data_IF_881827460486
#
_entry.id   IF_881827460486
#
_cell.length_a   1.000
_cell.length_b   1.000
_cell.length_c   1.000
_cell.angle_alpha   90.00
_cell.angle_beta   90.00
_cell.angle_gamma   90.00
#
_symmetry.space_group_name_H-M   'P 1'
#
loop_
_entity.id
_entity.type
_entity.pdbx_description
1 polymer ?
#
# COMPACT_ATOMS: atom_id res chain seq x y z
N UNK A 1 9.32 10.15 24.87
CA UNK A 1 8.95 9.36 23.06
C UNK A 1 8.50 7.81 23.40
N UNK A 2 7.39 7.66 23.22
CA UNK A 2 6.57 6.22 23.39
C UNK A 2 7.70 4.88 22.63
N UNK A 3 6.92 4.03 23.44
CA UNK A 3 8.02 2.65 23.33
C UNK A 3 7.34 2.12 21.99
N UNK A 4 6.27 2.42 21.46
CA UNK A 4 5.65 2.27 20.16
C UNK A 4 6.38 3.22 18.85
N UNK A 5 6.70 4.42 19.18
CA UNK A 5 7.64 5.10 18.42
C UNK A 5 8.90 4.79 18.24
N UNK A 6 9.31 4.47 19.45
CA UNK A 6 10.81 3.39 18.95
C UNK A 6 10.86 2.25 18.35
N UNK A 7 9.53 1.71 18.81
CA UNK A 7 9.79 0.38 17.71
C UNK A 7 9.53 0.79 16.21
N UNK A 8 7.80 1.51 15.84
CA UNK A 8 7.77 2.12 14.82
C UNK A 8 9.01 2.79 14.28
N UNK A 9 9.47 3.49 14.35
CA UNK A 9 10.98 4.31 13.92
C UNK A 9 12.75 3.53 13.82
N UNK A 10 12.41 2.73 15.03
CA UNK A 10 14.04 2.53 14.91
C UNK A 10 14.35 1.04 14.91
N UNK A 11 13.73 -0.14 14.63
CA UNK A 11 14.39 -1.46 14.22
C UNK A 11 15.11 -1.53 13.23
N UNK A 12 16.52 -0.75 13.40
CA UNK A 12 17.71 -1.32 12.56
C UNK A 12 17.69 -2.64 11.85
N UNK A 13 18.02 -2.31 10.55
CA UNK A 13 17.79 -3.40 9.51
C UNK A 13 18.84 -4.24 10.08
N UNK A 14 18.79 -5.66 9.88
CA UNK A 14 20.10 -6.74 9.81
C UNK A 14 21.44 -5.59 8.71
N UNK A 15 21.88 -5.86 10.13
CA UNK A 15 23.51 -5.22 8.84
C UNK A 15 23.67 -6.16 8.12
N UNK A 16 24.07 -5.85 6.92
CA UNK A 16 24.66 -6.72 5.54
C UNK A 16 25.70 -7.26 6.23
N UNK A 17 25.88 -8.56 6.01
CA UNK A 17 26.67 -9.46 6.24
C UNK A 17 28.25 -9.12 5.49
N UNK A 18 28.32 -8.13 4.64
CA UNK A 18 29.01 -7.72 3.45
C UNK A 18 29.44 -6.24 3.69
N UNK A 19 30.35 -5.83 4.58
CA UNK A 19 30.88 -4.94 4.56
C UNK A 19 31.85 -4.70 3.24
N UNK A 20 31.44 -4.05 2.03
CA UNK A 20 32.30 -4.83 1.19
C UNK A 20 33.63 -3.77 1.26
N UNK A 21 34.97 -4.89 1.71
CA UNK A 21 36.29 -4.24 1.84
C UNK A 21 36.44 -3.85 0.58
N UNK A 22 37.27 -2.86 -0.01
CA UNK A 22 37.45 -2.42 -1.63
C UNK A 22 38.35 -2.76 -1.58
N UNK A 23 39.76 -3.21 -0.76
CA UNK A 23 40.60 -3.52 -0.66
C UNK A 23 40.96 -4.58 -1.09
N UNK A 24 40.41 -5.64 -0.55
CA UNK A 24 40.20 -6.82 -1.04
C UNK A 24 39.68 -7.44 -2.10
N UNK A 25 38.91 -6.88 -2.65
CA UNK A 25 37.86 -7.00 -4.08
C UNK A 25 39.59 -6.93 -4.70
N UNK A 26 40.50 -5.55 -5.29
CA UNK A 26 41.18 -5.35 -5.61
C UNK A 26 42.71 -6.25 -5.26
N UNK A 27 42.82 -6.97 -4.44
CA UNK A 27 43.77 -8.18 -4.07
C UNK A 27 43.56 -9.24 -4.76
N UNK A 28 41.91 -10.00 -4.90
CA UNK A 28 41.74 -10.56 -5.62
C UNK A 28 42.05 -10.35 -7.24
N UNK A 29 41.60 -9.91 -7.75
CA UNK A 29 41.72 -8.94 -8.93
C UNK A 29 42.94 -9.26 -9.76
N UNK A 30 44.03 -8.69 -8.79
CA UNK A 30 45.42 -8.70 -8.85
C UNK A 30 45.60 -10.49 -9.19
N UNK A 31 45.49 -10.88 -8.15
CA UNK A 31 46.10 -12.36 -8.28
C UNK A 31 45.23 -13.35 -9.32
N UNK A 32 43.98 -13.01 -9.96
CA UNK A 32 43.49 -13.63 -11.11
C UNK A 32 44.01 -13.14 -12.30
N UNK A 33 44.71 -11.93 -12.63
CA UNK A 33 45.14 -11.36 -13.77
C UNK A 33 46.45 -12.38 -13.81
N UNK A 34 47.46 -12.02 -12.09
CA UNK A 34 48.63 -12.93 -12.67
C UNK A 34 48.40 -14.75 -12.95
N UNK A 35 47.78 -15.58 -12.87
CA UNK A 35 47.28 -16.48 -13.14
C UNK A 35 46.91 -16.68 -14.81
N UNK A 36 46.70 -15.76 -15.31
CA UNK A 36 46.20 -15.24 -16.71
C UNK A 36 47.19 -15.50 -17.44
N UNK A 37 48.74 -15.07 -17.27
CA UNK A 37 50.26 -15.08 -17.90
C UNK A 37 50.19 -16.48 -18.37
N UNK A 38 49.46 -17.91 -18.30
CA UNK A 38 49.71 -19.54 -19.16
C UNK A 38 50.02 -19.47 -20.03
N UNK A 39 50.57 -19.68 -21.07
CA UNK A 39 50.70 -20.07 -22.59
C UNK A 39 49.54 -21.03 -22.93
N UNK A 40 48.49 -20.83 -23.77
CA UNK A 40 47.07 -21.90 -24.00
C UNK A 40 47.88 -21.92 -25.78
N UNK A 41 48.32 -22.91 -26.12
CA UNK A 41 48.53 -23.99 -27.26
C UNK A 41 47.30 -24.11 -27.87
N UNK A 42 47.37 -24.14 -28.89
CA UNK A 42 45.99 -23.43 -29.95
C UNK A 42 45.58 -24.63 -30.82
N UNK A 43 46.01 -25.60 -30.56
CA UNK A 43 46.38 -27.31 -31.56
C UNK A 43 45.21 -28.52 -30.85
N UNK A 44 44.65 -28.33 -29.95
CA UNK A 44 43.38 -29.50 -29.30
C UNK A 44 42.09 -29.57 -29.16
N UNK A 45 41.63 -28.71 -30.24
CA UNK A 45 39.98 -28.73 -30.16
C UNK A 45 39.49 -28.83 -31.51
N UNK A 46 40.15 -29.98 -32.18
CA UNK A 46 39.59 -30.67 -33.17
C UNK A 46 39.82 -32.61 -32.97
N UNK A 47 38.63 -32.62 -32.66
CA UNK A 47 38.38 -34.62 -32.94
C UNK A 47 37.68 -34.96 -32.05
N UNK A 48 36.26 -34.74 -32.38
CA UNK A 48 34.77 -35.78 -32.10
C UNK A 48 33.78 -35.47 -32.84
N UNK A 49 33.59 -36.58 -34.24
CA UNK A 49 32.70 -36.25 -34.67
C UNK A 49 31.46 -37.20 -34.47
N UNK A 50 30.12 -36.56 -35.15
CA UNK A 50 28.68 -37.65 -35.58
C UNK A 50 27.75 -37.98 -34.44
N UNK A 51 26.95 -37.02 -34.82
CA UNK A 51 25.33 -38.14 -34.33
C UNK A 51 23.97 -37.10 -35.14
N UNK A 52 23.94 -37.33 -36.27
CA UNK A 52 22.76 -37.02 -36.88
C UNK A 52 21.66 -37.37 -35.88
N UNK A 53 20.62 -36.30 -35.51
CA UNK A 53 19.30 -37.20 -35.45
C UNK A 53 18.67 -35.67 -35.99
N UNK A 54 18.04 -36.47 -36.55
CA UNK A 54 16.95 -35.95 -38.01
C UNK A 54 15.11 -35.74 -36.77
N UNK A 55 15.67 -34.38 -36.89
CA UNK A 55 13.73 -33.62 -36.32
C UNK A 55 13.27 -33.09 -37.46
N UNK A 56 12.37 -33.10 -38.34
CA UNK A 56 11.22 -32.58 -39.06
C UNK A 56 11.17 -30.85 -38.30
N UNK A 57 11.22 -30.09 -39.09
CA UNK A 57 10.74 -28.90 -39.53
C UNK A 57 8.92 -28.83 -38.94
N UNK A 58 8.69 -28.53 -37.37
CA UNK A 58 7.32 -28.08 -37.20
C UNK A 58 7.87 -26.38 -36.85
N UNK A 59 7.19 -25.69 -37.99
CA UNK A 59 7.44 -24.59 -38.02
C UNK A 59 6.35 -24.02 -37.08
N UNK A 60 7.13 -24.69 -35.34
CA UNK A 60 6.17 -23.62 -34.17
C UNK A 60 6.34 -22.25 -34.69
N UNK A 61 4.94 -21.46 -34.94
CA UNK A 61 5.26 -20.04 -34.85
C UNK A 61 5.13 -19.85 -33.10
N UNK A 62 6.71 -18.84 -33.12
CA UNK A 62 7.56 -18.70 -32.06
C UNK A 62 6.17 -17.30 -31.75
N UNK A 63 5.17 -17.69 -30.89
CA UNK A 63 4.33 -17.03 -30.23
C UNK A 63 5.86 -15.85 -29.52
N UNK A 64 5.86 -14.77 -29.51
CA UNK A 64 6.83 -13.78 -29.00
C UNK A 64 6.72 -13.50 -27.63
N UNK A 65 7.68 -14.24 -27.25
CA UNK A 65 8.56 -14.31 -25.73
C UNK A 65 9.67 -13.07 -26.33
N UNK A 66 8.92 -12.11 -26.37
CA UNK A 66 9.43 -10.63 -26.19
C UNK A 66 11.03 -11.02 -25.27
N UNK A 67 11.82 -10.70 -25.66
CA UNK A 67 13.23 -11.17 -25.08
C UNK A 67 13.13 -10.51 -23.52
N UNK A 68 13.48 -11.36 -23.14
CA UNK A 68 13.35 -11.23 -21.25
C UNK A 68 14.80 -9.90 -21.16
N UNK A 69 14.29 -9.07 -20.79
CA UNK A 69 15.16 -7.83 -20.47
C UNK A 69 14.16 -6.43 -20.83
N UNK A 70 13.74 -6.26 -22.01
CA UNK A 70 13.19 -5.22 -23.00
C UNK A 70 12.13 -4.68 -22.05
N UNK A 71 12.22 -3.61 -21.67
CA UNK A 71 11.64 -2.64 -20.81
C UNK A 71 10.29 -2.30 -21.51
N UNK A 72 9.08 -2.26 -21.71
CA UNK A 72 8.88 -2.08 -23.03
C UNK A 72 8.46 -0.02 -22.62
N UNK A 73 8.79 0.62 -23.67
CA UNK A 73 8.64 2.27 -23.50
C UNK A 73 7.35 2.50 -23.32
N UNK A 74 6.91 3.58 -22.72
CA UNK A 74 5.65 4.54 -22.62
C UNK A 74 5.25 4.70 -24.30
N UNK A 75 4.33 4.34 -24.81
CA UNK A 75 3.80 4.94 -25.64
C UNK A 75 2.35 4.72 -25.65
N UNK A 76 2.16 6.58 -26.48
CA UNK A 76 0.84 6.63 -26.52
C UNK A 76 0.59 7.72 -25.38
N UNK A 77 -0.67 8.13 -24.98
CA UNK A 77 -0.86 9.34 -24.22
C UNK A 77 -0.77 10.42 -24.63
N UNK A 78 -1.68 11.19 -23.52
CA UNK A 78 -1.10 12.79 -23.69
C UNK A 78 0.11 13.64 -22.72
N UNK A 79 0.73 14.17 -23.29
CA UNK A 79 1.81 14.84 -22.36
C UNK A 79 1.15 15.76 -21.47
N UNK A 80 1.39 15.65 -20.38
CA UNK A 80 1.05 16.74 -19.12
C UNK A 80 1.21 17.86 -19.68
N UNK A 81 -0.10 19.24 -19.18
CA UNK A 81 0.56 20.31 -19.56
C UNK A 81 0.66 21.19 -18.24
N UNK A 82 1.62 22.39 -18.39
CA UNK A 82 1.55 23.07 -17.18
C UNK A 82 0.78 23.39 -15.89
N UNK A 83 -0.25 23.77 -16.57
CA UNK A 83 -1.32 23.91 -15.77
C UNK A 83 -1.93 22.63 -14.74
N UNK A 84 -2.26 21.46 -15.79
CA UNK A 84 -2.52 19.84 -14.94
C UNK A 84 -1.46 19.57 -13.49
N UNK A 85 -0.08 19.80 -14.12
CA UNK A 85 1.75 19.25 -13.41
C UNK A 85 0.97 20.27 -12.22
N UNK A 86 1.06 21.79 -12.48
CA UNK A 86 0.53 23.01 -11.39
C UNK A 86 -0.44 22.85 -10.45
N UNK A 87 -1.74 22.15 -11.21
CA UNK A 87 -2.69 21.73 -10.45
C UNK A 87 -2.71 20.47 -9.56
N UNK A 88 -2.22 19.59 -9.68
CA UNK A 88 -2.25 18.05 -9.45
C UNK A 88 -0.91 18.45 -8.01
N UNK A 89 0.14 19.04 -8.74
CA UNK A 89 1.01 18.83 -7.10
C UNK A 89 0.10 20.05 -6.17
N UNK A 90 -0.71 21.29 -6.29
CA UNK A 90 -1.25 22.05 -5.15
C UNK A 90 -1.83 21.40 -4.76
N UNK A 91 -2.66 20.36 -5.15
CA UNK A 91 -3.58 19.22 -4.55
C UNK A 91 -3.24 18.50 -3.48
N UNK A 92 -1.99 17.67 -4.03
CA UNK A 92 -1.16 16.83 -3.47
C UNK A 92 -0.65 17.79 -2.44
N UNK A 93 0.19 18.23 -2.49
CA UNK A 93 1.25 19.01 -1.50
C UNK A 93 1.21 20.23 -1.09
N UNK A 94 0.19 21.34 -1.37
CA UNK A 94 0.00 22.33 -1.24
C UNK A 94 0.75 23.63 -2.06
N UNK A 95 1.94 23.24 -3.12
CA UNK A 95 3.19 23.69 -3.54
C UNK A 95 3.24 23.15 -5.06
N UNK A 96 2.92 23.69 -5.64
CA UNK A 96 4.38 23.41 -7.41
C UNK A 96 5.35 24.01 -7.38
N UNK A 97 5.94 25.05 -6.76
CA UNK A 97 7.20 25.72 -6.50
C UNK A 97 7.87 24.87 -5.81
N UNK A 98 7.52 23.76 -4.98
CA UNK A 98 8.31 23.41 -4.21
C UNK A 98 8.62 21.96 -4.89
N UNK A 99 9.45 20.71 -5.28
CA UNK A 99 9.29 19.78 -5.58
C UNK A 99 8.50 18.63 -4.55
N UNK A 100 7.71 17.73 -4.97
CA UNK A 100 7.06 16.70 -3.77
C UNK A 100 8.29 16.50 -2.81
N UNK A 101 7.35 15.80 -1.49
CA UNK A 101 8.70 15.55 -0.59
C UNK A 101 9.11 13.85 -0.91
N UNK A 102 10.69 14.32 -0.37
CA UNK A 102 11.63 13.33 -0.95
C UNK A 102 11.38 11.98 -0.74
N UNK A 103 10.21 11.61 0.46
CA UNK A 103 9.94 10.18 0.60
C UNK A 103 8.52 9.94 -0.41
N UNK A 104 7.93 10.59 -1.02
CA UNK A 104 6.89 10.36 -2.02
C UNK A 104 7.59 9.54 -3.46
N UNK A 105 8.73 10.41 -3.94
CA UNK A 105 9.75 10.39 -5.08
C UNK A 105 10.60 9.30 -4.85
N UNK A 106 10.71 8.54 -3.59
CA UNK A 106 11.68 7.60 -3.33
C UNK A 106 10.98 6.21 -2.65
N UNK A 107 9.62 6.23 -2.67
CA UNK A 107 8.90 4.91 -2.15
C UNK A 107 8.30 4.56 -3.71
N UNK A 108 8.96 2.75 -4.25
CA UNK A 108 8.29 2.18 -5.13
C UNK A 108 7.56 1.10 -4.13
N UNK A 109 6.60 0.19 -5.15
CA UNK A 109 5.65 -0.66 -4.90
C UNK A 109 6.39 -1.86 -5.04
N UNK A 110 7.06 -2.12 -3.86
CA UNK A 110 7.76 -3.53 -3.84
C UNK A 110 7.30 -4.39 -2.96
N UNK A 111 6.79 -5.81 -3.56
CA UNK A 111 6.44 -6.57 -2.38
C UNK A 111 7.42 -7.72 -1.83
N UNK A 112 7.98 -7.97 -0.91
CA UNK A 112 8.86 -8.86 -0.13
C UNK A 112 8.77 -10.13 -0.77
N UNK A 113 9.97 -10.83 -0.63
CA UNK A 113 10.66 -11.62 -1.70
C UNK A 113 9.38 -12.69 -1.37
N UNK A 114 9.19 -13.59 -2.83
CA UNK A 114 8.39 -14.46 -3.14
C UNK A 114 8.22 -15.82 -2.29
N UNK A 115 7.04 -17.01 -1.81
CA UNK A 115 7.14 -17.78 -1.33
C UNK A 115 8.04 -17.84 0.14
N UNK A 116 8.19 -16.58 0.76
CA UNK A 116 8.45 -16.71 2.28
C UNK A 116 7.59 -16.00 3.26
N UNK A 117 7.58 -16.30 4.28
CA UNK A 117 7.01 -15.68 5.17
C UNK A 117 6.38 -14.17 5.06
N UNK A 118 5.34 -13.68 5.03
CA UNK A 118 5.50 -12.10 4.80
C UNK A 118 5.31 -12.07 3.40
N UNK A 119 5.49 -12.73 2.45
CA UNK A 119 5.45 -12.82 1.16
C UNK A 119 4.30 -11.80 0.41
N UNK A 120 3.24 -11.76 0.97
CA UNK A 120 1.63 -11.32 0.81
C UNK A 120 1.95 -9.72 1.23
N UNK A 121 3.25 -9.10 1.66
CA UNK A 121 3.47 -7.81 2.07
C UNK A 121 3.91 -6.97 0.93
N UNK A 122 3.62 -6.01 1.07
CA UNK A 122 4.10 -4.62 0.51
C UNK A 122 5.93 -3.95 1.67
N UNK A 123 6.82 -3.71 1.16
CA UNK A 123 8.17 -3.58 1.93
C UNK A 123 8.06 -1.81 1.15
N UNK A 124 8.21 -1.31 2.51
CA UNK A 124 8.55 0.25 1.77
C UNK A 124 10.22 0.87 2.84
N UNK A 125 10.72 1.54 2.54
CA UNK A 125 11.74 2.30 3.65
C UNK A 125 11.10 2.86 4.66
N UNK A 126 11.84 3.24 5.78
CA UNK A 126 11.48 3.64 6.92
C UNK A 126 10.24 4.48 6.70
N UNK A 127 8.83 4.76 7.10
CA UNK A 127 8.52 5.97 7.50
C UNK A 127 7.47 6.29 6.06
N UNK A 128 7.79 5.98 4.84
CA UNK A 128 7.38 6.49 3.80
C UNK A 128 5.76 6.42 2.59
N UNK A 129 5.26 7.29 2.88
CA UNK A 129 3.68 7.09 2.13
C UNK A 129 3.06 5.78 2.58
N UNK A 130 3.15 5.66 3.62
CA UNK A 130 2.66 4.30 4.64
C UNK A 130 1.25 4.05 4.68
N UNK A 131 1.06 5.57 4.29
CA UNK A 131 -0.87 6.06 4.01
C UNK A 131 -1.43 5.37 2.92
N UNK A 132 -0.56 5.65 2.20
CA UNK A 132 -1.18 4.97 0.57
C UNK A 132 -0.73 3.43 0.70
N UNK A 133 0.44 2.98 0.83
CA UNK A 133 0.78 1.63 1.30
C UNK A 133 0.16 0.90 1.60
N UNK A 134 -0.63 1.18 2.95
CA UNK A 134 -0.95 0.20 4.04
C UNK A 134 -2.52 -0.15 3.49
N UNK A 135 -2.84 1.47 2.52
CA UNK A 135 -4.49 1.00 2.01
C UNK A 135 -4.32 0.06 1.00
N UNK A 136 -3.27 0.38 0.03
CA UNK A 136 -3.22 -0.65 -1.24
C UNK A 136 -2.77 -2.06 -0.70
N UNK A 137 -2.03 -2.22 0.30
CA UNK A 137 -1.44 -3.40 1.05
C UNK A 137 -2.76 -4.52 1.60
N UNK A 138 -3.74 -3.72 2.01
CA UNK A 138 -4.91 -4.01 2.41
C UNK A 138 -5.74 -4.38 1.51
N UNK A 139 -5.79 -4.01 -0.22
CA UNK A 139 -6.25 -4.48 -1.05
C UNK A 139 -5.77 -5.85 -1.59
N UNK A 140 -4.27 -5.84 -1.37
CA UNK A 140 -3.58 -6.83 -2.00
C UNK A 140 -4.12 -7.94 -1.25
N UNK A 141 -4.16 -8.32 -0.15
CA UNK A 141 -4.38 -8.86 0.79
C UNK A 141 -5.54 -9.05 0.50
N UNK A 142 -6.77 -8.57 0.31
CA UNK A 142 -8.28 -8.79 -0.26
C UNK A 142 -8.15 -9.45 -1.58
N UNK A 143 -7.47 -9.02 -1.84
CA UNK A 143 -7.65 -10.52 -4.06
C UNK A 143 -7.02 -11.74 -3.24
N UNK A 144 -5.59 -11.60 -2.48
CA UNK A 144 -5.14 -12.75 -2.10
C UNK A 144 -5.82 -13.89 -1.40
N UNK A 145 -6.26 -13.41 -0.53
CA UNK A 145 -7.35 -14.12 0.46
C UNK A 145 -8.97 -14.53 -0.17
N UNK A 146 -9.33 -13.41 -0.73
CA UNK A 146 -10.61 -13.56 -0.74
C UNK A 146 -11.37 -13.57 -2.32
N UNK A 147 -10.59 -12.98 -3.18
CA UNK A 147 -10.97 -12.91 -5.19
C UNK A 147 -10.34 -13.97 -5.41
N UNK A 148 -8.90 -14.14 -5.19
CA UNK A 148 -8.13 -15.02 -6.05
C UNK A 148 -8.71 -16.48 -5.75
N UNK A 149 -9.56 -17.08 -4.86
CA UNK A 149 -9.51 -18.17 -4.29
C UNK A 149 -11.14 -18.89 -5.35
N UNK A 150 -10.86 -20.22 -5.41
CA UNK A 150 -11.96 -20.61 -6.49
C UNK A 150 -12.82 -20.75 -5.57
N UNK A 151 -14.21 -20.42 -6.18
CA UNK A 151 -15.63 -20.15 -5.60
C UNK A 151 -16.13 -21.79 -5.62
N UNK A 152 -15.75 -22.46 -4.56
CA UNK A 152 -16.28 -24.02 -4.22
C UNK A 152 -17.44 -23.47 -3.65
N UNK A 153 -18.72 -24.48 -4.58
CA UNK A 153 -20.10 -24.70 -4.15
C UNK A 153 -20.80 -24.66 -2.23
N UNK A 154 -19.19 -24.99 -1.47
CA UNK A 154 -19.22 -25.26 0.10
C UNK A 154 -18.56 -23.81 0.26
N UNK A 155 -17.92 -22.86 -0.72
CA UNK A 155 -17.09 -22.03 0.04
C UNK A 155 -15.64 -22.64 0.99
N UNK A 156 -15.46 -24.16 0.90
CA UNK A 156 -14.01 -24.93 1.38
C UNK A 156 -13.08 -24.87 0.40
N UNK A 157 -12.44 -24.04 0.49
CA UNK A 157 -11.01 -23.97 -0.53
C UNK A 157 -10.66 -25.44 -0.05
N UNK A 158 -9.83 -26.16 -0.55
CA UNK A 158 -9.38 -27.47 -0.01
C UNK A 158 -7.95 -27.00 0.91
N UNK A 159 -7.40 -25.85 0.24
CA UNK A 159 -6.12 -25.10 0.83
C UNK A 159 -6.31 -24.25 2.02
N UNK A 160 -5.95 -24.28 2.84
CA UNK A 160 -5.69 -23.30 4.28
C UNK A 160 -5.89 -22.07 3.94
N UNK A 161 -6.76 -21.00 4.05
CA UNK A 161 -6.19 -20.07 3.95
C UNK A 161 -4.66 -19.05 4.12
N UNK A 162 -3.96 -19.46 4.95
CA UNK A 162 -2.27 -19.00 5.47
C UNK A 162 -1.94 -19.47 4.58
N UNK A 163 -2.07 -20.21 3.18
CA UNK A 163 -1.01 -20.80 2.15
C UNK A 163 -1.10 -19.48 1.15
N UNK A 164 -2.17 -19.06 1.02
CA UNK A 164 -2.15 -17.26 0.58
C UNK A 164 -1.28 -16.41 0.51
N UNK A 165 -0.87 -16.20 2.31
CA UNK A 165 0.00 -15.25 2.27
C UNK A 165 1.77 -15.90 1.69
N UNK A 166 1.62 -17.06 1.69
CA UNK A 166 2.75 -16.99 0.65
C UNK A 166 2.86 -17.21 -0.94
N UNK A 167 2.69 -16.11 -1.48
CA UNK A 167 2.00 -16.23 -2.56
C UNK A 167 3.12 -16.54 -3.92
N UNK A 168 3.42 -17.01 -4.84
CA UNK A 168 4.45 -16.84 -5.28
C UNK A 168 5.01 -15.59 -6.42
N UNK A 169 5.82 -15.27 -7.02
CA UNK A 169 6.37 -14.04 -7.91
C UNK A 169 5.07 -13.70 -8.70
N UNK A 170 4.69 -14.41 -9.52
CA UNK A 170 3.44 -14.74 -10.34
C UNK A 170 2.36 -13.88 -9.49
N UNK A 171 1.74 -14.30 -8.42
CA UNK A 171 0.57 -14.01 -7.57
C UNK A 171 1.10 -12.70 -7.27
N UNK A 172 2.20 -12.68 -6.69
CA UNK A 172 2.23 -11.00 -6.19
C UNK A 172 2.66 -10.05 -7.04
N UNK A 173 3.03 -10.08 -8.16
CA UNK A 173 2.46 -9.23 -9.06
C UNK A 173 0.83 -9.12 -9.62
N UNK A 174 0.53 -10.56 -9.58
CA UNK A 174 -0.81 -10.76 -10.20
C UNK A 174 -2.06 -9.66 -9.09
N UNK A 175 -1.32 -9.84 -7.87
CA UNK A 175 -2.26 -9.11 -6.80
C UNK A 175 -2.14 -7.26 -6.84
N UNK A 176 -0.83 -7.12 -7.03
CA UNK A 176 -0.30 -5.86 -7.07
C UNK A 176 -0.87 -5.12 -8.08
N UNK A 177 -1.18 -5.64 -9.53
CA UNK A 177 -1.44 -4.78 -10.58
C UNK A 177 -3.06 -4.57 -10.22
N UNK A 178 -3.72 -5.97 -9.98
CA UNK A 178 -5.32 -5.79 -9.63
C UNK A 178 -5.52 -4.84 -8.89
N UNK A 179 -5.02 -4.46 -7.60
CA UNK A 179 -5.32 -4.10 -6.40
C UNK A 179 -4.72 -2.55 -6.57
N UNK A 180 -3.79 -2.33 -7.67
CA UNK A 180 -3.79 -0.77 -8.12
C UNK A 180 -5.12 -0.89 -9.13
N UNK A 181 -5.48 -1.16 -10.18
CA UNK A 181 -6.23 -0.85 -10.70
C UNK A 181 -7.41 -0.70 -10.32
N UNK A 182 -8.15 -1.86 -8.78
CA UNK A 182 -9.12 -1.76 -8.18
C UNK A 182 -9.39 -0.01 -7.56
N UNK A 183 -8.06 0.00 -7.30
CA UNK A 183 -8.06 1.73 -6.22
C UNK A 183 -7.90 2.62 -7.58
N UNK A 184 -7.89 2.85 -8.25
CA UNK A 184 -7.94 3.30 -9.42
C UNK A 184 -9.21 3.48 -10.04
N UNK A 185 -9.63 2.50 -10.51
CA UNK A 185 -11.29 2.34 -10.85
C UNK A 185 -12.29 2.86 -10.11
N UNK A 186 -11.98 2.41 -8.51
CA UNK A 186 -13.17 3.14 -7.65
C UNK A 186 -12.96 4.82 -7.62
N UNK A 187 -11.53 5.30 -8.03
CA UNK A 187 -11.53 6.78 -7.42
C UNK A 187 -12.44 7.57 -8.79
N UNK A 188 -12.44 6.93 -9.78
CA UNK A 188 -12.51 7.18 -11.05
C UNK A 188 -14.14 6.67 -11.52
N UNK A 189 -14.97 6.66 -10.11
CA UNK A 189 -16.23 6.32 -9.98
C UNK A 189 -16.79 4.47 -10.49
N UNK A 190 -15.74 3.86 -10.89
CA UNK A 190 -16.46 2.44 -11.20
C UNK A 190 -16.71 1.50 -10.55
N UNK A 191 -17.03 1.90 -8.96
CA UNK A 191 -18.39 1.07 -7.84
C UNK A 191 -18.74 2.34 -7.08
N UNK A 192 -19.12 3.70 -7.78
CA UNK A 192 -19.92 4.19 -7.25
C UNK A 192 -21.31 3.98 -8.23
N UNK A 193 -22.67 3.71 -7.72
CA UNK A 193 -23.34 3.59 -8.21
C UNK A 193 -24.73 5.12 -8.23
N UNK A 194 -23.91 5.63 -8.14
CA UNK A 194 -24.52 7.84 -9.06
C UNK A 194 -24.56 7.37 -10.21
N UNK A 195 -25.83 7.27 -10.26
CA UNK A 195 -26.31 7.35 -11.69
C UNK A 195 -25.92 8.69 -12.04
N UNK A 196 -25.59 8.58 -13.60
CA UNK A 196 -25.30 9.76 -14.77
C UNK A 196 -23.65 10.19 -14.55
N UNK A 197 -22.96 9.24 -13.95
CA UNK A 197 -21.61 9.35 -14.27
C UNK A 197 -20.77 8.11 -14.99
N UNK A 198 -20.56 8.04 -16.35
CA UNK A 198 -19.22 7.21 -16.62
C UNK A 198 -18.41 6.91 -15.87
N UNK A 199 -18.02 5.50 -15.74
CA UNK A 199 -16.70 5.68 -14.81
C UNK A 199 -15.29 5.53 -15.83
N UNK A 200 -14.15 6.62 -14.92
CA UNK A 200 -13.12 7.39 -15.81
C UNK A 200 -12.09 7.09 -15.52
N UNK A 201 -11.29 6.03 -15.70
CA UNK A 201 -9.61 6.52 -14.70
C UNK A 201 -8.75 6.56 -15.50
N UNK A 202 -7.81 7.74 -15.01
CA UNK A 202 -6.80 8.16 -15.48
C UNK A 202 -5.14 7.62 -14.90
N UNK A 203 -4.52 6.98 -15.72
CA UNK A 203 -3.12 6.89 -15.36
C UNK A 203 -1.72 7.70 -15.45
N UNK A 204 -1.10 8.26 -14.98
CA UNK A 204 0.10 8.83 -15.46
C UNK A 204 1.48 7.72 -15.40
N UNK A 205 2.37 7.87 -16.69
CA UNK A 205 3.41 7.46 -16.44
C UNK A 205 4.20 8.21 -17.01
N UNK A 206 5.67 8.52 -16.27
CA UNK A 206 6.74 9.21 -16.84
C UNK A 206 7.51 8.57 -17.98
N UNK A 207 7.43 9.54 -18.75
CA UNK A 207 8.77 9.09 -19.86
C UNK A 207 9.81 10.00 -19.72
N UNK A 208 11.11 9.86 -20.93
CA UNK A 208 12.35 10.82 -20.70
C UNK A 208 12.20 12.41 -21.44
N UNK A 209 10.71 12.56 -22.20
CA UNK A 209 10.80 13.97 -22.57
C UNK A 209 10.22 14.97 -21.21
N UNK A 210 10.44 15.79 -20.84
CA UNK A 210 10.15 17.16 -20.61
C UNK A 210 9.31 18.03 -20.75
N UNK A 211 8.07 18.09 -20.51
CA UNK A 211 6.51 19.07 -21.08
C UNK A 211 6.72 20.38 -20.41
N UNK A 212 7.04 20.29 -19.14
CA UNK A 212 6.79 21.02 -17.95
C UNK A 212 8.08 22.13 -17.92
N UNK A 213 8.62 23.07 -18.04
CA UNK A 213 9.81 24.08 -17.98
C UNK A 213 9.92 24.40 -16.39
N UNK A 214 11.03 24.68 -16.18
CA UNK A 214 11.04 25.28 -14.56
C UNK A 214 11.14 26.62 -14.59
N UNK A 215 10.14 26.63 -13.65
CA UNK A 215 9.40 28.73 -13.38
C UNK A 215 10.27 28.84 -11.91
N UNK A 216 9.42 30.20 -11.67
CA UNK A 216 9.41 30.24 -10.40
C UNK A 216 8.20 29.94 -9.99
N UNK A 217 7.20 29.54 -10.80
CA UNK A 217 6.20 29.11 -10.10
C UNK A 217 5.89 27.23 -10.14
N UNK A 218 6.89 26.78 -10.78
CA UNK A 218 7.40 25.20 -11.16
C UNK A 218 8.65 24.64 -11.15
N UNK A 219 8.73 23.83 -9.87
CA UNK A 219 10.07 23.75 -9.84
C UNK A 219 10.50 21.82 -10.52
N UNK A 220 10.97 21.86 -11.17
CA UNK A 220 10.94 20.10 -11.89
C UNK A 220 11.28 19.05 -10.70
N UNK A 221 10.88 18.24 -10.34
CA UNK A 221 11.12 17.35 -9.75
C UNK A 221 11.33 15.68 -10.47
N UNK A 222 11.60 16.10 -11.20
CA UNK A 222 12.42 14.57 -12.19
C UNK A 222 11.07 13.70 -12.86
N UNK A 223 9.93 14.28 -12.89
CA UNK A 223 8.89 13.49 -12.71
C UNK A 223 7.25 13.64 -13.40
N UNK A 224 7.09 14.69 -12.82
CA UNK A 224 5.67 14.93 -12.62
C UNK A 224 5.65 15.76 -14.21
N UNK A 225 7.10 16.54 -14.57
CA UNK A 225 7.41 17.42 -15.91
C UNK A 225 7.22 16.53 -16.83
N UNK A 226 7.01 15.07 -16.86
CA UNK A 226 7.67 14.21 -17.63
C UNK A 226 6.22 13.22 -17.98
N UNK A 227 5.33 13.51 -17.50
CA UNK A 227 4.15 12.63 -17.41
C UNK A 227 3.03 12.43 -18.94
N UNK A 228 3.30 10.85 -19.01
CA UNK A 228 1.80 10.74 -19.89
C UNK A 228 0.83 10.27 -19.30
N UNK A 229 -0.62 11.14 -20.04
CA UNK A 229 -1.75 10.58 -18.87
C UNK A 229 -2.45 9.89 -20.15
N UNK A 230 -2.96 8.72 -19.76
CA UNK A 230 -3.49 7.51 -20.32
C UNK A 230 -5.06 7.32 -19.64
N UNK A 231 -6.12 7.26 -20.45
CA UNK A 231 -7.66 7.15 -20.07
C UNK A 231 -7.91 6.44 -20.21
N UNK A 232 -9.00 5.64 -19.28
CA UNK A 232 -9.92 4.03 -19.38
C UNK A 232 -11.18 4.10 -19.31
N UNK A 233 -12.13 3.77 -19.93
CA UNK A 233 -13.70 3.54 -19.55
C UNK A 233 -13.86 2.45 -18.98
N UNK A 234 -13.30 1.41 -19.09
CA UNK A 234 -13.27 -0.06 -18.76
C UNK A 234 -11.90 -0.48 -17.71
N UNK A 235 -12.47 -1.60 -16.93
CA UNK A 235 -11.17 -2.20 -15.74
C UNK A 235 -10.80 -2.93 -16.25
N UNK A 236 -11.47 -3.50 -17.38
CA UNK A 236 -10.17 -4.72 -18.00
C UNK A 236 -9.08 -4.04 -18.78
N UNK A 237 -9.32 -3.06 -19.71
CA UNK A 237 -8.18 -2.58 -20.63
C UNK A 237 -7.19 -1.12 -19.13
N UNK A 238 -8.14 -1.04 -17.82
CA UNK A 238 -6.97 -0.86 -17.40
C UNK A 238 -6.19 -1.64 -16.46
N UNK A 239 -6.57 -2.93 -16.57
CA UNK A 239 -5.91 -3.94 -16.21
C UNK A 239 -4.80 -4.73 -16.74
N UNK A 240 -4.73 -4.80 -18.09
CA UNK A 240 -4.14 -4.99 -19.13
C UNK A 240 -2.66 -3.99 -19.22
N UNK A 241 -2.73 -2.68 -19.04
CA UNK A 241 -2.40 -1.88 -19.07
C UNK A 241 -1.45 -1.68 -18.12
N UNK A 242 -2.00 -1.68 -16.70
CA UNK A 242 -0.89 -1.73 -15.06
C UNK A 242 -0.17 -3.21 -15.46
N UNK A 243 -0.48 -3.92 -15.76
CA UNK A 243 0.34 -5.29 -15.91
C UNK A 243 1.49 -4.90 -16.55
N UNK A 244 0.94 -4.31 -17.85
CA UNK A 244 2.57 -4.30 -18.92
C UNK A 244 3.24 -3.15 -18.40
N UNK A 245 2.69 -1.76 -17.75
CA UNK A 245 3.91 -1.23 -17.07
C UNK A 245 4.20 -1.28 -15.42
N UNK A 246 3.83 -2.00 -14.88
CA UNK A 246 4.00 -2.54 -13.50
C UNK A 246 5.23 -2.27 -12.78
N UNK A 247 6.58 -2.80 -14.00
CA UNK A 247 7.78 -2.45 -13.55
C UNK A 247 8.30 -0.98 -13.26
N UNK A 248 7.14 0.24 -13.83
CA UNK A 248 7.69 1.72 -13.56
C UNK A 248 7.23 1.96 -12.04
N UNK A 249 6.23 1.19 -11.43
CA UNK A 249 5.97 0.98 -9.90
C UNK A 249 7.06 0.78 -9.19
N UNK A 250 7.76 -0.24 -9.86
CA UNK A 250 8.37 -1.41 -8.73
C UNK A 250 10.13 -0.74 -8.92
N UNK A 251 10.37 -0.11 -9.83
CA UNK A 251 11.76 0.69 -9.55
C UNK A 251 12.53 1.08 -8.29
N UNK A 252 14.11 0.07 -8.04
CA UNK A 252 13.95 0.33 -7.21
C UNK A 252 14.50 2.01 -6.83
N UNK A 253 14.60 2.68 -5.92
CA UNK A 253 14.21 4.36 -4.98
C UNK A 253 13.78 4.97 -6.99
N UNK A 254 12.28 4.43 -6.74
CA UNK A 254 11.68 4.92 -7.78
C UNK A 254 10.27 5.48 -7.45
N UNK A 255 9.14 6.37 -8.34
CA UNK A 255 8.31 7.05 -7.61
C UNK A 255 7.02 6.30 -7.15
N UNK A 256 7.12 5.20 -7.39
CA UNK A 256 5.60 4.14 -7.55
C UNK A 256 4.25 4.76 -6.85
N UNK A 257 5.02 4.94 -5.38
CA UNK A 257 3.50 5.84 -4.52
C UNK A 257 3.26 7.58 -4.79
N UNK A 258 4.13 7.80 -5.29
CA UNK A 258 3.29 8.99 -6.11
C UNK A 258 2.86 8.66 -7.74
N UNK A 259 3.17 7.58 -8.61
CA UNK A 259 2.69 7.46 -9.83
C UNK A 259 1.19 7.34 -9.34
N UNK A 260 1.08 6.13 -8.32
CA UNK A 260 -0.42 5.42 -7.67
C UNK A 260 -1.09 6.62 -7.35
N UNK A 261 -0.42 7.70 -6.65
CA UNK A 261 -1.51 8.81 -5.83
C UNK A 261 -2.06 9.36 -6.80
N UNK A 262 -1.23 10.17 -7.82
CA UNK A 262 -1.58 10.69 -9.38
C UNK A 262 -2.23 10.09 -9.90
N UNK A 263 -2.43 8.92 -10.24
CA UNK A 263 -3.78 8.21 -11.10
C UNK A 263 -4.96 8.02 -10.13
N UNK A 264 -4.85 7.99 -8.97
CA UNK A 264 -6.10 7.93 -7.96
C UNK A 264 -6.90 9.32 -7.90
N UNK A 265 -5.90 11.01 -7.76
CA UNK A 265 -6.05 11.89 -8.11
C UNK A 265 -6.64 12.46 -9.24
N UNK A 266 -6.11 12.29 -10.36
CA UNK A 266 -6.40 12.29 -11.50
C UNK A 266 -7.78 11.60 -12.16
N UNK A 267 -7.98 10.53 -11.49
CA UNK A 267 -9.16 9.59 -11.63
C UNK A 267 -10.26 10.32 -11.06
N UNK A 268 -9.99 10.91 -9.90
CA UNK A 268 -10.95 11.32 -9.23
C UNK A 268 -11.24 12.78 -9.34
N UNK A 269 -10.56 13.36 -9.76
CA UNK A 269 -10.21 14.99 -10.36
C UNK A 269 -9.89 16.11 -9.76
N UNK A 270 -8.76 16.91 -9.85
CA UNK A 270 -8.29 17.42 -8.44
C UNK A 270 -9.45 18.47 -7.91
N UNK A 271 -10.35 18.98 -8.78
CA UNK A 271 -11.44 19.50 -8.21
C UNK A 271 -12.51 19.02 -7.18
N UNK A 272 -12.95 17.57 -7.63
CA UNK A 272 -13.00 16.80 -7.06
C UNK A 272 -13.04 16.84 -5.30
N UNK A 273 -11.34 16.57 -5.38
CA UNK A 273 -10.76 16.19 -3.95
C UNK A 273 -10.48 17.23 -3.63
N UNK A 274 -10.67 18.66 -4.38
CA UNK A 274 -10.12 19.56 -2.93
C UNK A 274 -11.90 19.85 -2.13
N UNK A 275 -13.13 19.30 -3.12
CA UNK A 275 -14.83 19.67 -2.83
C UNK A 275 -14.46 18.26 -1.46
N UNK A 276 -13.86 17.19 -2.01
CA UNK A 276 -13.82 16.10 -0.92
C UNK A 276 -13.04 16.83 0.44
N UNK A 277 -12.56 17.55 0.83
CA UNK A 277 -11.65 18.45 1.62
C UNK A 277 -12.36 19.10 2.22
N UNK A 278 -13.51 19.35 1.78
CA UNK A 278 -14.52 20.46 2.17
C UNK A 278 -14.09 21.57 2.96
N UNK A 279 -12.39 22.10 2.14
CA UNK A 279 -12.37 23.52 2.06
C UNK A 279 -11.42 23.69 3.40
N UNK A 280 -11.63 22.86 4.34
CA UNK A 280 -10.89 22.95 5.95
C UNK A 280 -9.38 22.32 5.79
N UNK A 281 -9.11 21.65 4.75
CA UNK A 281 -8.22 21.06 4.59
C UNK A 281 -7.32 21.54 2.84
N UNK A 282 -6.11 21.97 3.09
CA UNK A 282 -6.23 22.84 1.97
C UNK A 282 -5.04 21.76 0.74
N UNK A 283 -4.75 20.42 1.38
CA UNK A 283 -4.21 19.54 0.56
C UNK A 283 -4.03 18.56 0.52
N UNK A 284 -3.65 17.06 0.30
CA UNK A 284 -3.78 15.59 0.04
C UNK A 284 -3.26 15.11 1.10
N UNK A 285 -1.71 15.88 0.68
CA UNK A 285 -0.90 14.89 1.77
C UNK A 285 -0.45 15.79 3.33
N UNK A 286 -0.45 14.91 3.89
CA UNK A 286 -0.43 15.66 5.32
C UNK A 286 0.97 15.91 5.43
N UNK A 287 1.20 17.18 6.41
CA UNK A 287 3.27 17.59 6.78
C UNK A 287 3.31 16.34 7.08
N UNK A 288 2.78 15.15 7.89
CA UNK A 288 3.45 13.62 8.59
C UNK A 288 4.14 12.93 7.15
N UNK A 289 5.11 12.40 7.75
CA UNK A 289 6.04 11.56 6.65
C UNK A 289 5.45 10.11 6.53
N UNK A 290 4.39 9.71 7.16
CA UNK A 290 3.53 8.82 6.37
C UNK A 290 2.71 8.42 5.64
N UNK A 291 2.15 10.18 5.62
CA UNK A 291 1.03 10.49 4.75
C UNK A 291 0.31 11.51 5.83
N UNK A 292 -1.42 10.66 4.79
CA UNK A 292 -2.79 11.45 5.53
C UNK A 292 -3.95 10.26 5.71
N UNK A 293 -4.97 10.47 6.98
CA UNK A 293 -5.68 9.92 6.19
C UNK A 293 -6.76 10.09 5.36
N UNK A 294 -6.84 11.29 4.92
CA UNK A 294 -7.59 11.42 3.46
C UNK A 294 -7.03 10.54 2.17
N UNK A 295 -5.73 10.24 2.30
CA UNK A 295 -4.96 9.31 1.20
C UNK A 295 -5.81 8.02 1.33
N UNK A 296 -5.97 7.68 2.75
CA UNK A 296 -6.53 6.65 2.86
C UNK A 296 -8.28 5.92 2.85
N UNK A 297 -8.72 7.11 2.91
CA UNK A 297 -10.18 7.76 2.49
C UNK A 297 -10.18 7.40 1.09
N UNK A 298 -9.32 8.04 0.05
CA UNK A 298 -9.39 8.22 -0.92
C UNK A 298 -9.14 6.84 -1.62
N UNK A 299 -8.10 6.11 -1.00
CA UNK A 299 -8.27 4.87 -1.87
C UNK A 299 -9.39 3.47 -1.14
N UNK A 300 -9.73 4.11 -0.30
CA UNK A 300 -10.64 2.87 0.27
C UNK A 300 -11.97 3.05 -0.30
N UNK A 301 -12.35 4.11 -0.77
CA UNK A 301 -13.85 4.83 -0.66
C UNK A 301 -13.87 5.34 -2.09
N UNK A 302 -13.12 5.65 -2.79
CA UNK A 302 -12.74 6.98 -4.37
C UNK A 302 -13.09 8.41 -3.36
N UNK A 303 -13.16 8.92 -2.81
CA UNK A 303 -13.55 9.83 -1.82
C UNK A 303 -12.29 10.56 -0.74
N UNK A 304 -11.88 11.48 -0.74
CA UNK A 304 -10.62 12.02 -0.12
C UNK A 304 -11.04 12.26 1.34
N UNK A 305 -12.42 12.21 1.67
CA UNK A 305 -13.20 12.81 3.09
C UNK A 305 -12.43 13.09 4.07
N UNK A 306 -12.44 14.21 4.49
CA UNK A 306 -11.53 13.61 6.36
C UNK A 306 -13.07 13.51 6.97
N UNK A 307 -14.17 12.93 6.61
CA UNK A 307 -15.36 12.56 7.57
C UNK A 307 -15.13 11.29 7.77
N UNK A 308 -15.19 10.90 8.80
CA UNK A 308 -15.19 9.18 9.03
C UNK A 308 -16.63 8.65 9.03
N UNK A 309 -17.27 9.65 9.52
CA UNK A 309 -18.72 8.79 9.82
C UNK A 309 -19.59 8.50 8.94
N UNK A 310 -20.71 7.68 9.06
CA UNK A 310 -21.38 7.35 8.23
C UNK A 310 -22.65 8.19 7.35
N UNK A 311 -22.45 8.36 6.18
CA UNK A 311 -23.36 9.10 5.47
C UNK A 311 -23.13 10.52 5.40
N UNK A 312 -24.20 11.81 5.30
CA UNK A 312 -23.93 12.92 5.14
C UNK A 312 -24.24 13.57 6.93
N UNK A 313 -23.73 14.42 7.66
CA UNK A 313 -24.38 15.09 8.45
C UNK A 313 -24.62 16.18 8.39
N UNK A 314 -25.25 17.28 8.40
CA UNK A 314 -25.89 18.15 8.08
C UNK A 314 -25.38 19.13 9.71
N UNK A 315 -24.14 20.61 9.62
CA UNK A 315 -23.76 20.79 10.72
C UNK A 315 -24.04 22.27 10.53
N UNK A 316 -24.60 22.78 11.44
CA UNK A 316 -25.27 24.04 11.50
C UNK A 316 -25.98 24.37 13.19
N UNK A 317 -25.45 25.75 13.03
CA UNK A 317 -26.38 26.29 14.61
C UNK A 317 -27.82 27.33 14.03
N UNK A 318 -27.95 27.72 15.30
CA UNK A 318 -29.19 28.27 14.74
C UNK A 318 -29.44 29.64 14.29
N UNK A 319 -28.07 29.85 14.21
CA UNK A 319 -27.86 31.24 13.45
C UNK A 319 -27.29 30.96 12.24
N UNK A 320 -27.13 29.47 11.45
CA UNK A 320 -26.00 29.19 10.62
C UNK A 320 -26.77 27.75 9.55
N UNK A 321 -26.84 28.18 8.36
CA UNK A 321 -27.86 27.18 7.83
C UNK A 321 -26.63 25.78 7.81
N UNK A 322 -27.10 24.65 8.05
CA UNK A 322 -26.76 23.63 8.08
C UNK A 322 -25.86 22.98 6.82
N UNK A 323 -25.06 23.03 6.85
CA UNK A 323 -23.61 22.85 5.82
C UNK A 323 -23.41 21.16 5.59
N UNK A 324 -23.94 20.38 4.97
CA UNK A 324 -23.69 18.91 4.59
C UNK A 324 -22.03 18.62 4.71
N UNK A 325 -21.97 17.86 5.73
CA UNK A 325 -20.36 17.31 6.05
C UNK A 325 -20.70 15.35 5.38
N UNK A 326 -19.71 15.46 4.03
CA UNK A 326 -19.82 14.09 3.53
C UNK A 326 -18.78 13.27 4.16
N UNK A 327 -19.59 11.94 5.03
CA UNK A 327 -18.67 11.05 5.26
C UNK A 327 -18.56 10.08 4.35
N UNK A 328 -18.62 8.65 5.37
CA UNK A 328 -18.40 7.35 3.99
C UNK A 328 -19.93 7.09 3.63
N UNK A 329 -20.23 7.16 2.92
CA UNK A 329 -21.26 7.08 1.87
C UNK A 329 -21.91 5.69 1.62
N UNK A 330 -20.91 4.93 1.48
CA UNK A 330 -20.88 3.45 1.39
C UNK A 330 -20.23 2.39 2.07
N UNK A 331 -20.47 1.08 2.30
CA UNK A 331 -20.22 0.05 3.32
C UNK A 331 -18.46 -0.13 2.04
N UNK A 332 -17.05 -0.06 2.45
CA UNK A 332 -16.04 -0.32 1.95
C UNK A 332 -15.90 -1.55 2.30
N UNK A 333 -15.48 -2.33 0.88
CA UNK A 333 -14.54 -4.27 0.89
C UNK A 333 -13.71 -3.73 2.37
N UNK A 334 -12.64 -2.70 2.45
CA UNK A 334 -11.90 -2.88 3.61
C UNK A 334 -12.00 -1.46 4.32
N UNK A 335 -12.18 -2.19 5.41
CA UNK A 335 -12.29 -1.26 6.50
C UNK A 335 -11.13 -0.48 6.98
N UNK A 336 -11.14 0.51 8.46
CA UNK A 336 -10.21 1.72 8.60
C UNK A 336 -10.62 1.54 10.48
N UNK A 337 -9.58 1.46 11.07
CA UNK A 337 -9.38 1.88 12.69
C UNK A 337 -8.65 2.52 12.78
N UNK A 338 -8.92 3.67 13.43
CA UNK A 338 -8.15 4.72 14.34
C UNK A 338 -8.26 5.14 15.76
N UNK A 339 -6.82 5.20 15.87
CA UNK A 339 -6.79 5.52 17.22
C UNK A 339 -5.59 6.68 17.34
N UNK A 340 -5.81 7.97 18.10
CA UNK A 340 -5.35 9.16 17.83
C UNK A 340 -4.91 9.44 19.42
N UNK A 341 -3.98 8.33 20.09
CA UNK A 341 -2.98 8.39 21.67
C UNK A 341 -3.93 9.17 22.88
N UNK A 342 -3.55 9.42 23.68
CA UNK A 342 -3.75 9.44 25.11
C UNK A 342 -4.23 10.65 25.20
N UNK A 343 -4.77 10.86 26.33
CA UNK A 343 -5.45 12.22 26.49
C UNK A 343 -4.79 13.55 26.97
N UNK A 344 -3.41 13.41 27.11
CA UNK A 344 -2.33 14.34 26.94
C UNK A 344 -2.67 15.32 25.51
N UNK A 345 -2.71 14.53 24.49
CA UNK A 345 -3.22 15.16 23.17
C UNK A 345 -4.87 15.70 23.48
N UNK A 346 -5.54 15.22 24.01
CA UNK A 346 -6.92 15.15 23.97
C UNK A 346 -7.64 16.86 23.96
N UNK A 347 -7.02 17.96 24.64
CA UNK A 347 -7.41 19.05 24.77
C UNK A 347 -7.63 20.42 23.59
N UNK A 348 -6.59 19.85 22.80
CA UNK A 348 -6.47 20.60 21.45
C UNK A 348 -6.88 20.33 20.29
N UNK A 349 -7.55 19.30 19.65
CA UNK A 349 -7.64 18.33 18.71
C UNK A 349 -8.83 18.08 18.71
N UNK A 350 -9.78 19.55 17.96
CA UNK A 350 -11.09 19.44 17.67
C UNK A 350 -11.69 18.65 16.50
N UNK A 351 -10.30 17.99 16.19
CA UNK A 351 -10.35 17.41 14.69
C UNK A 351 -10.12 16.10 14.93
N UNK A 352 -10.46 15.21 16.01
CA UNK A 352 -10.47 14.19 15.88
C UNK A 352 -11.98 12.92 15.94
N UNK A 353 -11.94 12.35 14.68
CA UNK A 353 -12.97 11.57 14.37
C UNK A 353 -13.15 10.12 14.18
N UNK A 354 -14.00 9.72 14.30
CA UNK A 354 -13.99 8.17 14.89
C UNK A 354 -14.66 7.49 13.69
N UNK A 355 -14.37 6.52 13.55
CA UNK A 355 -14.92 5.89 11.87
C UNK A 355 -15.76 5.29 12.14
N UNK A 356 -17.31 5.63 11.82
CA UNK A 356 -18.72 5.19 11.97
C UNK A 356 -18.78 3.38 11.29
N UNK A 357 -19.71 2.73 11.35
CA UNK A 357 -20.04 1.33 11.09
C UNK A 357 -19.55 1.01 9.98
N UNK A 358 -19.84 1.71 9.11
CA UNK A 358 -19.53 1.65 7.52
C UNK A 358 -17.94 1.59 7.23
N UNK A 359 -17.13 1.67 7.82
CA UNK A 359 -16.05 1.43 8.01
C UNK A 359 -15.35 0.31 8.96
N UNK A 360 -15.82 0.60 10.27
CA UNK A 360 -15.91 -0.62 11.73
C UNK A 360 -16.00 -1.73 11.59
N UNK A 361 -16.95 -2.06 10.62
CA UNK A 361 -17.76 -3.51 10.08
C UNK A 361 -17.44 -3.24 8.45
N UNK A 362 -16.74 -3.45 7.80
CA UNK A 362 -16.28 -3.32 6.58
C UNK A 362 -16.51 -5.47 5.72
N UNK A 363 -16.96 -5.46 4.69
CA UNK A 363 -17.66 -6.30 3.90
C UNK A 363 -16.70 -7.73 3.81
N UNK A 364 -15.26 -7.37 4.23
CA UNK A 364 -14.10 -8.16 4.32
C UNK A 364 -13.27 -7.71 6.09
N UNK A 365 -12.50 -9.07 6.61
CA UNK A 365 -12.52 -8.76 7.81
C UNK A 365 -10.95 -8.41 7.53
N UNK A 366 -10.80 -7.12 7.01
CA UNK A 366 -9.47 -6.78 6.80
C UNK A 366 -9.98 -5.00 7.14
N UNK A 367 -8.48 -4.04 7.78
CA UNK A 367 -8.67 -2.68 8.37
C UNK A 367 -7.54 -2.60 7.99
N UNK A 368 -7.73 -1.50 7.41
CA UNK A 368 -6.03 -0.10 7.51
C UNK A 368 -6.29 0.27 8.85
N UNK A 369 -5.34 0.71 9.50
CA UNK A 369 -4.65 0.92 10.92
C UNK A 369 -4.37 2.05 10.96
N UNK A 370 -4.89 3.38 11.73
CA UNK A 370 -4.06 4.33 12.06
C UNK A 370 -4.03 4.45 13.54
N UNK A 371 -2.82 4.01 13.99
CA UNK A 371 -2.41 3.89 15.85
C UNK A 371 -1.41 5.18 16.02
N UNK A 372 -1.66 6.07 16.35
CA UNK A 372 -0.92 7.67 16.73
C UNK A 372 -0.83 7.86 15.78
N UNK A 373 -0.73 7.72 14.65
CA UNK A 373 -0.77 8.47 13.42
C UNK A 373 0.33 7.00 12.32
N UNK A 374 0.43 6.38 12.73
CA UNK A 374 1.18 5.23 12.34
C UNK A 374 0.25 4.36 11.55
N UNK A 375 0.46 4.17 10.02
CA UNK A 375 -0.35 2.92 9.01
C UNK A 375 0.05 1.82 9.46
N UNK A 376 -0.94 0.87 9.46
CA UNK A 376 -0.84 -0.11 9.03
C UNK A 376 -2.07 -1.22 8.55
N UNK A 377 -2.02 -2.43 8.73
CA UNK A 377 -2.99 -3.82 8.09
C UNK A 377 -3.39 -4.22 8.95
N UNK A 378 -4.78 -4.45 10.25
CA UNK A 378 -4.85 -5.31 10.42
C UNK A 378 -6.26 -6.54 9.95
N UNK A 379 -6.08 -7.93 9.62
CA UNK A 379 -6.72 -8.90 9.05
C UNK A 379 -6.70 -10.17 9.36
N UNK A 380 -7.76 -10.58 9.07
CA UNK A 380 -8.01 -12.10 9.64
C UNK A 380 -8.98 -13.03 8.36
N UNK A 381 -8.27 -14.13 8.49
CA UNK A 381 -8.48 -15.29 7.10
C UNK A 381 -9.40 -15.88 6.82
N UNK A 382 -10.35 -15.51 7.87
CA UNK A 382 -11.61 -16.10 7.75
C UNK A 382 -12.71 -15.23 7.30
N UNK A 383 -13.08 -15.24 6.36
CA UNK A 383 -14.45 -14.44 5.61
C UNK A 383 -15.37 -14.24 6.79
N UNK A 384 -15.69 -14.90 6.84
CA UNK A 384 -17.28 -15.15 8.15
C UNK A 384 -17.06 -14.56 9.44
N UNK A 385 -16.10 -13.58 10.03
CA UNK A 385 -15.33 -13.47 10.98
C UNK A 385 -16.65 -12.27 11.05
N UNK A 386 -17.07 -11.28 10.54
CA UNK A 386 -18.35 -10.30 10.83
C UNK A 386 -19.60 -10.49 10.50
N UNK A 387 -19.74 -11.55 10.04
CA UNK A 387 -21.23 -12.51 9.49
C UNK A 387 -21.24 -13.59 10.33
N UNK A 388 -20.80 -14.12 11.06
CA UNK A 388 -20.64 -15.16 12.05
C UNK A 388 -20.55 -14.53 13.50
N UNK A 389 -21.58 -14.28 14.49
CA UNK A 389 -21.15 -13.80 15.75
C UNK A 389 -20.58 -15.27 16.06
N UNK A 390 -20.85 -16.21 16.23
CA UNK A 390 -19.72 -17.36 16.91
C UNK A 390 -18.00 -17.44 16.00
N UNK A 391 -18.19 -16.96 15.19
CA UNK A 391 -16.57 -16.52 15.09
C UNK A 391 -15.82 -15.06 15.36
N UNK A 392 -16.85 -14.58 15.52
CA UNK A 392 -15.96 -12.98 16.29
C UNK A 392 -15.80 -13.44 17.99
N UNK A 393 -15.96 -14.31 18.45
CA UNK A 393 -16.10 -15.31 19.85
C UNK A 393 -14.47 -14.75 19.88
N UNK A 394 -13.69 -15.89 19.46
CA UNK A 394 -12.24 -16.05 19.45
C UNK A 394 -11.83 -16.52 18.37
N UNK A 395 -10.75 -15.42 18.08
CA UNK A 395 -9.93 -15.45 16.58
C UNK A 395 -8.77 -15.01 16.52
N UNK A 396 -7.58 -15.13 16.03
CA UNK A 396 -6.61 -14.83 15.39
C UNK A 396 -6.67 -13.31 14.51
N UNK A 397 -5.84 -12.53 14.76
CA UNK A 397 -5.73 -11.37 13.99
C UNK A 397 -4.53 -11.05 13.68
N UNK A 398 -4.15 -11.10 12.53
CA UNK A 398 -2.49 -10.53 11.56
C UNK A 398 -2.32 -8.83 11.95
N UNK A 399 -1.34 -8.57 12.35
CA UNK A 399 -1.24 -7.08 12.34
C UNK A 399 -0.04 -7.22 11.20
N UNK A 400 0.20 -6.10 10.26
CA UNK A 400 1.00 -5.84 9.47
C UNK A 400 1.60 -4.75 9.02
N UNK A 401 2.61 -4.21 8.80
CA UNK A 401 3.33 -2.84 8.28
C UNK A 401 3.65 -3.00 7.48
N UNK A 402 4.03 -1.94 6.13
CA UNK A 402 4.63 -2.20 4.84
C UNK A 402 6.35 -1.68 5.77
N UNK A 403 6.51 -1.16 7.07
CA UNK A 403 7.71 -1.06 7.68
C UNK A 403 8.24 -2.68 7.48
N UNK A 404 7.70 -3.36 7.83
CA UNK A 404 8.41 -4.92 7.95
C UNK A 404 7.71 -5.64 9.42
N UNK A 405 7.11 -4.68 10.18
CA UNK A 405 6.59 -5.54 11.37
C UNK A 405 5.18 -6.32 11.27
N UNK A 406 5.68 -7.72 11.74
CA UNK A 406 4.15 -8.22 11.75
C UNK A 406 3.84 -8.37 13.33
N UNK A 407 2.76 -9.04 13.54
CA UNK A 407 2.23 -9.64 14.76
C UNK A 407 1.07 -10.56 14.71
N UNK A 408 1.00 -11.51 15.55
CA UNK A 408 -0.09 -12.03 15.70
C UNK A 408 -0.98 -12.13 17.03
N UNK A 409 -2.04 -11.67 16.64
CA UNK A 409 -2.57 -11.42 18.05
C UNK A 409 -4.32 -12.70 18.28
N UNK A 410 -4.73 -12.68 19.41
CA UNK A 410 -5.52 -13.81 19.74
C UNK A 410 -6.91 -12.78 20.56
N UNK A 411 -7.75 -12.88 19.55
CA UNK A 411 -8.79 -11.58 20.30
C UNK A 411 -9.94 -12.94 20.80
N UNK A 412 -10.49 -12.24 22.54
CA UNK A 412 -11.71 -13.16 23.05
C UNK A 412 -12.59 -12.31 23.57
N UNK A 413 -13.69 -11.89 23.01
CA UNK A 413 -14.54 -11.33 23.26
C UNK A 413 -15.44 -11.28 24.50
N UNK A 414 -14.91 -12.89 25.00
CA UNK A 414 -15.53 -13.40 25.98
C UNK A 414 -15.56 -13.33 27.44
N UNK A 415 -14.01 -12.80 27.12
CA UNK A 415 -13.26 -13.32 28.73
C UNK A 415 -13.91 -11.95 29.76
N UNK A 416 -14.42 -11.51 29.73
CA UNK A 416 -15.36 -10.79 30.38
C UNK A 416 -15.93 -11.32 31.93
N UNK A 417 -16.62 -12.59 31.38
CA UNK A 417 -17.40 -13.49 32.47
C UNK A 417 -16.36 -13.68 34.10
N UNK A 418 -15.32 -13.93 33.71
CA UNK A 418 -14.04 -14.38 35.05
C UNK A 418 -13.65 -12.77 36.04
N UNK A 419 -14.28 -11.95 36.02
CA UNK A 419 -13.67 -10.85 36.24
C UNK A 419 -14.40 -9.29 37.02
N UNK A 420 -15.94 -10.18 37.69
CA UNK A 420 -16.52 -9.34 38.33
C UNK A 420 -15.97 -9.19 39.48
N UNK A 421 -14.93 -8.10 39.79
CA UNK A 421 -14.77 -7.90 41.11
C UNK A 421 -13.38 -6.52 40.73
N UNK A 422 -12.72 -6.45 39.93
CA UNK A 422 -11.77 -5.22 39.41
C UNK A 422 -12.69 -3.87 38.88
N UNK A 423 -12.48 -3.17 38.68
CA UNK A 423 -12.54 -1.95 38.15
C UNK A 423 -10.84 -1.85 37.95
N UNK A 424 -10.53 -2.19 37.12
CA UNK A 424 -9.14 -2.39 36.75
C UNK A 424 -8.47 -0.74 36.58
N UNK A 425 -7.68 -0.87 37.20
CA UNK A 425 -7.08 0.51 37.11
C UNK A 425 -5.89 0.68 35.98
N UNK A 426 -6.02 -0.04 34.87
CA UNK A 426 -4.67 -0.73 33.87
C UNK A 426 -5.21 0.04 32.24
N UNK A 427 -5.56 0.91 32.21
CA UNK A 427 -5.49 1.28 31.46
C UNK A 427 -3.83 2.21 30.81
N UNK A 428 -3.29 2.17 31.80
CA UNK A 428 -1.74 2.23 31.73
C UNK A 428 -0.68 1.37 31.07
N UNK A 429 -1.23 -0.09 31.00
CA UNK A 429 -0.76 -0.96 30.36
C UNK A 429 -0.83 -1.74 29.24
N UNK A 430 -1.97 -0.68 28.76
CA UNK A 430 -2.52 -1.49 27.24
C UNK A 430 -1.54 -0.88 26.53
N UNK A 431 -1.34 -1.50 25.06
CA UNK A 431 -0.20 -1.02 24.34
C UNK A 431 -0.85 -0.19 22.97
N UNK A 432 -0.97 0.66 22.69
CA UNK A 432 -1.34 1.69 21.71
C UNK A 432 -1.95 0.52 20.50
N UNK A 433 -2.04 -0.90 20.34
CA UNK A 433 -1.93 -1.88 19.39
C UNK A 433 -3.49 -1.85 20.27
N UNK A 434 -3.63 -2.59 21.04
CA UNK A 434 -4.43 -2.99 22.10
C UNK A 434 -6.02 -1.92 21.86
N UNK A 435 -4.97 -0.48 22.63
CA UNK A 435 -6.01 0.30 22.49
C UNK A 435 -6.69 0.44 21.49
N UNK A 436 -5.98 0.20 20.03
CA UNK A 436 -6.59 0.25 18.75
C UNK A 436 -7.66 -0.74 18.80
N UNK A 437 -7.56 -1.49 18.84
CA UNK A 437 -8.07 -3.36 18.44
C UNK A 437 -9.48 -3.04 19.23
N UNK A 438 -9.37 -2.37 20.78
CA UNK A 438 -10.37 -1.81 21.21
C UNK A 438 -11.52 -1.06 20.92
N UNK A 439 -10.94 0.14 20.00
CA UNK A 439 -11.82 0.90 19.39
C UNK A 439 -13.43 0.28 18.24
N UNK A 440 -13.04 -1.39 18.51
CA UNK A 440 -13.62 -2.11 17.49
C UNK A 440 -14.61 -3.10 18.72
N UNK A 441 -13.56 -3.86 19.28
CA UNK A 441 -13.68 -5.11 20.12
C UNK A 441 -13.61 -4.37 21.45
N UNK A 442 -14.65 -3.59 21.97
CA UNK A 442 -14.54 -3.19 23.33
C UNK A 442 -14.53 -4.31 24.29
N UNK A 443 -13.28 -4.28 25.43
CA UNK A 443 -13.47 -5.04 26.74
C UNK A 443 -12.87 -6.35 26.29
N UNK A 444 -12.36 -6.68 24.80
CA UNK A 444 -11.78 -7.96 24.36
C UNK A 444 -10.81 -8.24 25.21
N UNK A 445 -10.06 -9.53 25.23
CA UNK A 445 -8.75 -9.69 26.02
C UNK A 445 -8.04 -10.42 24.79
N UNK A 446 -7.03 -9.41 24.82
CA UNK A 446 -6.02 -9.33 23.66
C UNK A 446 -4.77 -10.70 24.00
N UNK A 447 -4.64 -11.61 23.24
CA UNK A 447 -3.18 -12.05 24.13
C UNK A 447 -2.71 -12.37 22.08
N UNK A 448 -0.91 -11.82 22.80
CA UNK A 448 -0.08 -11.89 21.85
C UNK A 448 0.51 -13.29 21.33
N UNK A 449 0.07 -13.36 20.46
CA UNK A 449 0.46 -14.85 20.34
C UNK A 449 2.33 -14.98 19.36
N UNK A 450 3.37 -15.21 20.21
CA UNK A 450 4.72 -14.52 19.40
C UNK A 450 5.53 -14.07 20.35
N UNK A 451 6.75 -13.75 20.23
CA UNK A 451 7.46 -13.31 20.82
C UNK A 451 7.03 -11.88 20.77
N UNK A 452 6.62 -11.30 22.27
CA UNK A 452 6.73 -10.04 22.46
C UNK A 452 7.64 -9.65 22.00
N UNK A 453 7.44 -7.78 21.36
CA UNK A 453 8.71 -7.33 20.78
C UNK A 453 9.83 -6.99 21.63
N UNK A 454 11.15 -8.17 21.41
CA UNK A 454 12.27 -7.45 22.68
C UNK A 454 12.24 -6.39 22.75
N UNK A 455 11.74 -5.50 23.86
CA UNK A 455 12.80 -4.39 24.62
C UNK A 455 14.39 -4.92 24.92
N UNK A 456 15.16 -4.88 24.49
CA UNK A 456 16.45 -5.00 24.79
C UNK A 456 16.77 -4.38 26.41
N UNK A 457 16.97 -4.91 27.02
CA UNK A 457 17.54 -4.61 28.28
C UNK A 457 19.22 -3.69 27.75
N UNK A 458 19.83 -2.56 28.36
CA UNK A 458 21.32 -1.84 28.07
C UNK A 458 21.66 -2.96 28.07
N UNK A 459 22.69 -3.01 27.41
CA UNK A 459 24.00 -4.04 27.53
C UNK A 459 24.86 -2.84 28.46
N UNK A 460 25.39 -3.30 29.61
CA UNK A 460 25.81 -2.55 30.48
C UNK A 460 27.68 -2.73 29.47
#
# INVERSE_FOLDING_TARGET
MDQLTKYLVYNKTPKCRNEMDYEAIKAQKKEENEKKDGIVDKRLRLLSPDREIDHEERVLYARNKLLNGARPAVVGGKPITEELATELRVTCFSSASCPPRGEWIRTPLVMRPPDQPLGYGLAAPRNGARSLLSALQAHVIKWLLFDSRPQTKDNKCDVPPDTYLRPSEERQEEALWRACSEVIWRCGGGNSGQAGVEPKALVALPTDHCYVQHSSHYYQDGVTEKLHIFEFTTLEDLQIFLKRYLYLFQTEDGVGALLLLYACVLSRGCDNVKKDLDGKITHLVSAHVEGSINVVTLLLTGRATPYLHNGVLYVGDEDHYAMPQFGILSRSPVGLLVWYGGEENSKNNINKQYPGSRLKTPALPIWVTSCSGHYGVLFNTNRELLRNYHAERRFDIHYYTCGGCNVLLNVDTRAHDDAVGTLRTDDISATPLEKLIHTKWQDAKITWTGTTPYVGEPAK
#
